data_IF_318487198406
#
_entry.id   IF_318487198406
#
_cell.length_a   1.000
_cell.length_b   1.000
_cell.length_c   1.000
_cell.angle_alpha   90.00
_cell.angle_beta   90.00
_cell.angle_gamma   90.00
#
_symmetry.space_group_name_H-M   'P 1'
#
loop_
_entity.id
_entity.type
_entity.pdbx_description
1 polymer ?
#
# COMPACT_ATOMS: atom_id res chain seq x y z
N UNK A 1 -4.35 -26.82 17.05
CA UNK A 1 -5.01 -25.67 17.49
C UNK A 1 -4.39 -24.54 16.25
N UNK A 2 -5.87 -24.19 15.21
CA UNK A 2 -5.17 -23.35 14.26
C UNK A 2 -5.24 -21.97 14.72
N UNK A 3 -4.00 -21.00 14.77
CA UNK A 3 -3.78 -19.57 15.35
C UNK A 3 -4.92 -19.03 14.50
N UNK A 4 -6.08 -18.58 14.88
CA UNK A 4 -6.20 -17.45 13.58
C UNK A 4 -5.40 -16.67 13.38
N UNK A 5 -5.75 -16.09 12.32
CA UNK A 5 -4.55 -15.33 11.13
C UNK A 5 -5.35 -13.82 11.67
N UNK A 6 -4.54 -13.25 12.20
CA UNK A 6 -4.81 -11.72 12.69
C UNK A 6 -5.67 -10.94 11.61
N UNK A 7 -6.66 -10.76 11.82
CA UNK A 7 -8.20 -10.33 10.68
C UNK A 7 -6.87 -8.61 10.12
N UNK A 8 -7.03 -7.74 9.12
CA UNK A 8 -6.69 -6.92 8.37
C UNK A 8 -6.98 -5.48 9.17
N UNK A 9 -6.21 -4.80 10.05
CA UNK A 9 -6.30 -3.84 10.34
C UNK A 9 -6.36 -3.39 11.83
N UNK A 10 -6.44 -5.05 12.33
CA UNK A 10 -6.10 -5.58 13.63
C UNK A 10 -4.20 -5.11 14.47
N UNK A 11 -4.52 -4.70 15.70
CA UNK A 11 -3.64 -4.14 16.64
C UNK A 11 -2.33 -5.06 16.07
N UNK A 12 -2.72 -6.54 16.37
CA UNK A 12 -1.73 -7.67 16.00
C UNK A 12 -1.50 -8.24 14.81
N UNK A 13 -1.76 -7.70 13.77
CA UNK A 13 -1.11 -7.79 12.50
C UNK A 13 -0.23 -6.13 12.34
N UNK A 14 -0.54 -5.23 12.66
CA UNK A 14 0.00 -4.44 12.84
C UNK A 14 1.45 -4.24 13.36
N UNK A 15 1.08 -4.98 14.60
CA UNK A 15 2.74 -4.86 15.35
C UNK A 15 3.60 -6.27 14.93
N UNK A 16 2.95 -7.16 14.14
CA UNK A 16 3.49 -8.07 13.32
C UNK A 16 4.12 -7.22 12.13
N UNK A 17 3.49 -6.87 11.17
CA UNK A 17 4.21 -6.03 10.39
C UNK A 17 5.36 -4.85 10.65
N UNK A 18 5.48 -4.85 11.88
CA UNK A 18 5.82 -3.45 12.22
C UNK A 18 7.31 -4.04 12.54
N UNK A 19 7.96 -5.29 12.82
CA UNK A 19 8.78 -6.50 13.18
C UNK A 19 9.68 -6.06 11.45
N UNK A 20 8.78 -6.28 10.27
CA UNK A 20 9.41 -6.79 9.10
C UNK A 20 9.55 -5.73 7.66
N UNK A 21 9.54 -4.27 8.45
CA UNK A 21 9.01 -2.93 7.85
C UNK A 21 10.73 -2.44 7.56
N UNK A 22 11.59 -2.12 6.19
CA UNK A 22 12.76 -2.21 5.98
C UNK A 22 13.06 -0.54 6.37
N UNK A 23 12.57 -0.46 7.35
CA UNK A 23 13.16 1.21 7.92
C UNK A 23 14.12 1.86 7.18
N UNK A 24 15.14 0.97 7.26
CA UNK A 24 16.47 1.76 7.08
C UNK A 24 16.75 1.36 5.68
N UNK A 25 16.32 0.91 4.84
CA UNK A 25 16.44 0.97 3.85
C UNK A 25 15.17 1.80 2.72
N UNK A 26 14.30 1.94 3.74
CA UNK A 26 13.29 3.16 2.95
C UNK A 26 13.97 4.65 3.36
N UNK A 27 14.61 4.83 4.18
CA UNK A 27 15.52 6.03 4.73
C UNK A 27 16.61 6.22 3.85
N UNK A 28 16.98 5.30 3.41
CA UNK A 28 18.11 5.36 2.24
C UNK A 28 17.60 5.67 0.70
N UNK A 29 16.49 5.10 0.27
CA UNK A 29 16.12 5.23 -0.84
C UNK A 29 15.61 6.66 -0.77
N UNK A 30 15.10 7.09 0.07
CA UNK A 30 14.80 8.60 -0.04
C UNK A 30 15.14 9.40 0.88
N UNK A 31 16.64 9.63 0.91
CA UNK A 31 17.15 10.65 2.14
C UNK A 31 16.74 11.88 1.85
N UNK A 32 16.80 12.02 3.36
CA UNK A 32 15.91 13.95 4.19
C UNK A 32 17.32 14.51 2.86
N UNK A 33 16.10 15.65 2.40
CA UNK A 33 16.76 16.66 1.07
C UNK A 33 17.84 17.23 2.21
N UNK A 34 18.96 17.43 1.76
CA UNK A 34 20.12 18.07 2.66
C UNK A 34 20.17 19.88 1.84
N UNK A 35 18.85 19.74 1.62
CA UNK A 35 18.20 21.54 0.66
C UNK A 35 18.00 22.47 1.75
N UNK A 36 18.33 23.71 1.31
CA UNK A 36 17.58 25.29 2.07
C UNK A 36 16.39 24.84 2.34
N UNK A 37 15.71 24.79 3.05
CA UNK A 37 14.43 24.85 3.32
C UNK A 37 13.87 24.32 5.01
N UNK A 38 12.61 24.21 5.03
CA UNK A 38 12.03 23.20 6.01
C UNK A 38 12.74 22.07 6.33
N UNK A 39 12.80 21.45 7.38
CA UNK A 39 13.57 20.16 7.83
C UNK A 39 12.57 19.61 7.59
N UNK A 40 12.11 18.27 7.24
CA UNK A 40 10.98 16.95 6.99
C UNK A 40 10.65 16.87 8.52
N UNK A 41 9.41 17.02 8.75
CA UNK A 41 9.18 16.59 10.24
C UNK A 41 9.25 15.25 10.63
N UNK A 42 9.10 14.21 9.20
CA UNK A 42 8.69 13.00 9.30
C UNK A 42 9.71 12.33 8.55
N UNK A 43 10.36 10.77 8.98
CA UNK A 43 11.41 10.31 7.82
C UNK A 43 10.33 9.63 6.82
N UNK A 44 11.33 8.82 5.76
CA UNK A 44 10.60 8.31 4.72
C UNK A 44 9.43 6.88 5.18
N UNK A 45 10.41 5.95 6.55
CA UNK A 45 9.87 5.00 6.91
C UNK A 45 8.86 5.20 7.61
N UNK A 46 8.82 6.34 8.30
CA UNK A 46 6.95 7.36 8.85
C UNK A 46 5.99 6.85 7.94
N UNK A 47 6.13 8.07 6.71
CA UNK A 47 5.18 7.96 6.07
C UNK A 47 4.96 6.92 5.01
N UNK A 48 6.25 6.22 4.78
CA UNK A 48 5.82 4.53 4.44
C UNK A 48 4.80 3.60 5.55
N UNK A 49 5.19 3.30 5.99
CA UNK A 49 4.22 3.15 7.66
C UNK A 49 3.13 3.70 7.94
N UNK A 50 2.62 5.08 7.48
CA UNK A 50 1.09 5.35 7.42
C UNK A 50 0.83 5.88 6.17
N UNK A 51 1.32 5.18 4.95
CA UNK A 51 1.03 5.36 3.89
C UNK A 51 0.27 3.17 3.56
N UNK A 52 0.90 2.26 4.58
CA UNK A 52 0.46 1.40 4.53
C UNK A 52 -1.10 1.06 5.40
N UNK A 53 -1.02 1.95 6.23
CA UNK A 53 -2.16 1.75 6.63
C UNK A 53 -3.31 2.03 5.80
N UNK A 54 -3.48 2.74 4.67
CA UNK A 54 -4.70 2.86 3.64
C UNK A 54 -5.19 1.40 3.46
N UNK A 55 -4.45 0.53 2.79
CA UNK A 55 -5.14 -0.68 2.27
C UNK A 55 -4.67 -1.83 3.86
N UNK A 56 -4.63 -1.10 4.70
CA UNK A 56 -4.04 -2.73 6.19
C UNK A 56 -5.46 -2.67 6.99
N UNK A 57 -6.13 -0.97 6.87
CA UNK A 57 -7.04 -0.50 7.63
C UNK A 57 -8.21 -0.11 6.86
N UNK A 58 -9.00 -1.33 5.67
CA UNK A 58 -9.89 -1.08 4.50
C UNK A 58 -10.25 0.38 4.69
N UNK A 59 -9.34 1.68 5.21
CA UNK A 59 -10.17 2.98 4.43
C UNK A 59 -10.38 3.11 2.97
N UNK A 60 -8.79 2.50 2.54
CA UNK A 60 -8.82 3.08 0.88
C UNK A 60 -8.25 4.23 0.71
N UNK A 61 -8.36 5.58 1.68
CA UNK A 61 -8.04 6.87 1.12
C UNK A 61 -6.98 7.45 2.57
N UNK A 62 -5.90 8.07 2.00
CA UNK A 62 -5.03 8.80 2.89
C UNK A 62 -6.32 10.02 3.70
N UNK A 63 -7.03 10.41 3.00
CA UNK A 63 -8.31 11.07 3.60
C UNK A 63 -8.47 10.58 4.90
N UNK A 64 -8.91 9.25 4.84
CA UNK A 64 -9.78 8.63 6.31
C UNK A 64 -8.76 8.08 7.02
N UNK A 65 -7.46 7.72 6.72
CA UNK A 65 -6.06 7.80 7.64
C UNK A 65 -5.86 8.61 7.79
N UNK A 66 -5.62 9.29 7.58
CA UNK A 66 -5.02 11.22 8.62
C UNK A 66 -6.07 11.31 9.34
N UNK A 67 -7.23 11.33 9.30
CA UNK A 67 -8.25 12.06 10.16
C UNK A 67 -8.18 10.88 11.34
N UNK A 68 -8.28 9.81 10.92
CA UNK A 68 -8.25 9.00 12.27
C UNK A 68 -6.94 8.37 12.84
N UNK A 69 -5.44 8.41 12.02
CA UNK A 69 -4.56 8.95 13.41
C UNK A 69 -4.03 9.14 14.25
N UNK A 70 -5.13 10.53 14.85
CA UNK A 70 -4.65 11.15 15.72
C UNK A 70 -4.97 9.97 16.92
N UNK A 71 -6.54 9.67 16.95
CA UNK A 71 -7.12 8.76 17.83
C UNK A 71 -6.56 6.96 18.32
N UNK A 72 -6.23 6.27 17.23
CA UNK A 72 -5.97 5.46 16.35
C UNK A 72 -4.37 4.88 17.05
N UNK A 73 -4.44 4.64 18.73
CA UNK A 73 -3.03 4.13 19.36
C UNK A 73 -2.05 3.12 18.37
N UNK A 74 -3.07 1.97 18.19
CA UNK A 74 -2.07 1.36 17.19
C UNK A 74 -1.63 1.99 16.49
N UNK A 75 -2.30 2.63 15.18
CA UNK A 75 -1.90 2.84 14.12
C UNK A 75 -0.35 4.11 14.04
N UNK A 76 -0.53 5.31 15.39
CA UNK A 76 0.64 5.59 15.79
C UNK A 76 1.72 5.04 16.29
N UNK A 77 1.37 3.67 16.78
CA UNK A 77 2.51 3.06 17.40
C UNK A 77 3.19 2.38 16.49
N UNK A 78 2.31 1.74 15.23
CA UNK A 78 2.95 1.29 13.86
C UNK A 78 3.60 2.26 12.83
N UNK A 79 2.90 3.49 12.77
CA UNK A 79 3.87 4.37 12.68
C UNK A 79 5.01 5.37 12.99
N UNK A 80 5.53 4.49 13.85
CA UNK A 80 6.52 5.29 14.90
C UNK A 80 6.34 6.68 15.45
N UNK A 81 5.29 6.94 15.50
CA UNK A 81 4.60 8.41 16.24
C UNK A 81 4.50 8.68 17.36
N UNK A 82 5.35 9.40 18.21
CA UNK A 82 4.99 9.30 19.57
C UNK A 82 3.23 10.57 19.77
N UNK A 83 3.44 10.19 21.01
CA UNK A 83 1.48 10.47 21.56
C UNK A 83 1.53 11.84 21.66
N UNK A 84 2.69 13.18 21.37
CA UNK A 84 2.58 14.31 20.80
C UNK A 84 3.07 14.64 19.93
N UNK A 85 3.40 13.67 19.17
CA UNK A 85 3.76 14.25 17.70
C UNK A 85 2.72 14.48 16.63
N UNK A 86 3.00 15.38 15.69
CA UNK A 86 2.22 15.80 14.98
C UNK A 86 1.85 14.61 13.85
N UNK A 87 0.30 14.44 12.87
CA UNK A 87 0.43 13.29 12.21
C UNK A 87 0.38 13.85 10.99
N UNK A 88 1.49 13.46 10.06
CA UNK A 88 1.84 13.97 8.39
C UNK A 88 0.19 14.30 8.12
N UNK A 89 0.06 15.13 7.01
CA UNK A 89 -1.12 14.90 6.24
C UNK A 89 -0.93 14.77 4.87
N UNK A 90 -2.19 14.74 4.59
CA UNK A 90 -2.77 14.25 3.27
C UNK A 90 -1.29 14.35 1.87
N UNK A 91 -0.93 15.51 1.67
CA UNK A 91 0.04 16.49 0.77
C UNK A 91 1.22 15.77 1.31
N UNK A 92 1.84 15.62 2.42
CA UNK A 92 3.10 14.67 2.60
C UNK A 92 2.94 13.07 2.55
N UNK A 93 2.24 12.63 2.16
CA UNK A 93 1.95 11.21 1.47
C UNK A 93 1.92 11.46 -0.02
N UNK A 94 1.36 12.10 -0.39
CA UNK A 94 0.99 12.46 -1.60
C UNK A 94 2.87 12.96 -2.56
N UNK A 95 3.45 13.57 -1.42
CA UNK A 95 4.57 13.84 -1.85
C UNK A 95 5.48 12.74 -1.82
N UNK A 96 5.44 11.90 -0.53
CA UNK A 96 6.26 10.94 -0.72
C UNK A 96 5.70 9.58 -2.14
N UNK A 97 4.69 9.57 -2.09
CA UNK A 97 4.53 8.33 -3.00
C UNK A 97 5.03 8.78 -4.53
N UNK A 98 4.77 10.66 -4.58
CA UNK A 98 5.87 11.05 -6.09
C UNK A 98 6.57 11.18 -6.12
N UNK A 99 7.39 11.25 -4.91
CA UNK A 99 9.15 11.71 -4.98
C UNK A 99 9.72 9.66 -5.14
N UNK A 100 8.81 8.75 -4.38
CA UNK A 100 9.34 7.32 -4.29
C UNK A 100 9.10 6.48 -5.98
N UNK A 101 8.21 7.26 -6.59
CA UNK A 101 8.27 6.90 -7.86
C UNK A 101 7.53 5.33 -7.63
N UNK A 102 7.07 4.97 -8.62
CA UNK A 102 6.50 3.21 -8.88
C UNK A 102 7.89 2.22 -8.59
N UNK A 103 8.45 2.75 -9.28
CA UNK A 103 10.29 1.92 -8.44
C UNK A 103 10.45 1.87 -7.63
N UNK A 104 10.52 2.78 -7.15
CA UNK A 104 10.88 3.03 -5.09
C UNK A 104 10.26 2.34 -4.48
N UNK A 105 8.61 2.44 -4.93
CA UNK A 105 7.37 1.86 -4.01
C UNK A 105 7.54 0.04 -4.28
N UNK A 106 8.06 0.04 -5.59
CA UNK A 106 8.20 -1.54 -5.56
C UNK A 106 9.27 -2.26 -4.87
N UNK A 107 10.55 -1.55 -4.83
CA UNK A 107 11.88 -1.66 -4.21
C UNK A 107 11.66 -2.00 -2.87
N UNK A 108 10.87 -0.95 -2.17
CA UNK A 108 10.30 -1.32 -0.61
C UNK A 108 9.51 -2.51 -0.30
N UNK A 109 8.60 -2.77 -1.35
CA UNK A 109 7.50 -3.48 -1.47
C UNK A 109 8.07 -5.15 -1.14
N UNK A 110 9.17 -5.14 -2.63
CA UNK A 110 9.57 -6.23 -2.75
C UNK A 110 11.04 -6.83 -1.15
N UNK A 111 11.55 -5.35 -0.64
CA UNK A 111 12.26 -5.60 0.45
C UNK A 111 11.18 -6.49 1.97
N UNK A 112 10.14 -5.78 1.88
CA UNK A 112 9.41 -6.00 2.95
C UNK A 112 8.50 -7.42 2.84
N UNK A 113 8.46 -8.06 1.47
CA UNK A 113 8.24 -9.42 0.96
C UNK A 113 9.05 -10.03 1.78
N UNK A 114 9.95 -10.11 0.98
CA UNK A 114 11.00 -10.91 1.12
C UNK A 114 11.77 -11.15 2.89
N UNK A 115 11.65 -10.07 3.30
CA UNK A 115 11.49 -10.29 4.97
C UNK A 115 10.70 -11.00 5.78
N UNK A 116 8.95 -11.36 4.99
CA UNK A 116 7.79 -11.80 5.38
C UNK A 116 7.68 -13.54 5.02
N UNK A 117 8.41 -13.68 3.47
CA UNK A 117 8.26 -14.83 3.38
C UNK A 117 9.41 -15.73 4.38
N UNK A 118 10.35 -14.99 4.64
CA UNK A 118 12.00 -15.84 5.42
C UNK A 118 11.01 -16.33 7.02
N UNK A 119 9.37 -15.92 7.08
CA UNK A 119 8.67 -16.19 8.39
C UNK A 119 7.73 -17.24 7.84
N UNK A 120 7.77 -17.55 6.33
CA UNK A 120 6.56 -18.29 6.40
C UNK A 120 7.09 -20.12 5.80
N UNK A 121 6.01 -20.78 6.51
CA UNK A 121 6.36 -22.17 6.30
C UNK A 121 5.83 -22.49 4.34
N UNK A 122 7.11 -23.82 4.19
CA UNK A 122 7.10 -24.21 2.96
C UNK A 122 5.99 -24.42 2.44
N UNK A 123 5.16 -25.01 3.25
CA UNK A 123 3.42 -24.85 2.70
C UNK A 123 2.47 -23.45 2.22
N UNK A 124 3.17 -22.60 3.41
CA UNK A 124 2.19 -21.36 3.04
C UNK A 124 2.96 -20.54 2.06
N UNK A 125 4.32 -20.90 1.46
CA UNK A 125 4.92 -20.40 0.40
C UNK A 125 4.50 -20.62 -1.32
N UNK A 126 3.89 -21.41 -1.37
CA UNK A 126 3.02 -22.17 -2.07
C UNK A 126 1.37 -21.72 -2.80
N UNK A 127 1.02 -21.05 -1.52
CA UNK A 127 -0.31 -20.14 -1.83
C UNK A 127 -0.13 -18.86 -2.45
N UNK A 128 -0.71 -18.89 -3.89
CA UNK A 128 -0.57 -17.93 -4.85
C UNK A 128 -1.87 -17.12 -4.79
N UNK A 129 -1.48 -15.62 -4.46
CA UNK A 129 -2.54 -14.61 -4.51
C UNK A 129 -3.11 -14.47 -6.26
N UNK A 130 -4.40 -15.24 -6.51
CA UNK A 130 -4.68 -14.86 -7.93
C UNK A 130 -5.48 -13.06 -7.71
N UNK A 131 -5.07 -12.53 -8.45
CA UNK A 131 -5.58 -11.10 -8.13
C UNK A 131 -6.57 -11.13 -9.45
N UNK A 132 -7.55 -10.57 -9.48
CA UNK A 132 -8.72 -10.50 -10.30
C UNK A 132 -8.62 -9.74 -10.82
N UNK A 133 -7.89 -8.84 -10.98
CA UNK A 133 -7.04 -8.01 -12.26
C UNK A 133 -6.30 -8.72 -13.07
N UNK A 134 -5.75 -10.22 -13.52
CA UNK A 134 -5.49 -11.00 -14.52
C UNK A 134 -6.47 -11.78 -15.11
N UNK A 135 -7.84 -11.20 -14.95
CA UNK A 135 -8.72 -11.92 -15.65
C UNK A 135 -9.03 -10.91 -16.65
N UNK A 136 -8.59 -11.68 -18.22
CA UNK A 136 -9.15 -10.30 -19.10
C UNK A 136 -10.94 -10.11 -18.92
N UNK A 137 -11.09 -8.91 -19.47
CA UNK A 137 -11.86 -8.36 -19.59
C UNK A 137 -12.81 -9.25 -20.41
N UNK A 138 -13.66 -9.96 -20.12
CA UNK A 138 -14.93 -10.47 -21.28
C UNK A 138 -15.48 -9.24 -22.21
N UNK A 139 -14.85 -8.28 -22.09
CA UNK A 139 -15.55 -6.87 -23.12
C UNK A 139 -15.14 -6.85 -24.71
N UNK A 140 -14.08 -7.60 -24.77
CA UNK A 140 -13.39 -7.65 -25.86
C UNK A 140 -14.40 -7.37 -27.28
N UNK A 141 -15.21 -8.91 -26.93
CA UNK A 141 -15.71 -10.07 -27.98
C UNK A 141 -17.22 -9.08 -28.31
N UNK A 142 -17.79 -8.00 -27.88
CA UNK A 142 -18.94 -7.82 -28.33
C UNK A 142 -19.35 -6.46 -29.12
N UNK A 143 -18.39 -5.87 -29.94
CA UNK A 143 -17.92 -5.16 -30.92
C UNK A 143 -18.02 -5.53 -32.49
N UNK A 144 -17.97 -6.79 -32.48
CA UNK A 144 -18.26 -7.58 -34.01
C UNK A 144 -19.55 -8.01 -34.69
N UNK A 145 -20.63 -7.72 -34.37
CA UNK A 145 -21.66 -8.35 -34.75
C UNK A 145 -22.58 -6.62 -35.49
N UNK A 146 -22.65 -6.31 -35.93
CA UNK A 146 -23.13 -5.10 -36.56
C UNK A 146 -22.68 -4.81 -37.92
N UNK A 147 -23.03 -5.99 -39.03
CA UNK A 147 -22.24 -5.95 -40.41
C UNK A 147 -23.17 -6.40 -41.20
N UNK A 148 -23.77 -5.45 -42.42
CA UNK A 148 -24.24 -6.18 -43.78
C UNK A 148 -26.02 -6.14 -43.13
N UNK A 149 -26.24 -5.01 -43.26
CA UNK A 149 -27.53 -4.50 -43.80
C UNK A 149 -27.11 -4.45 -45.39
N UNK A 150 -28.06 -5.51 -46.01
CA UNK A 150 -28.28 -5.42 -47.73
C UNK A 150 -28.89 -3.87 -47.99
N UNK A 151 -29.02 -3.20 -49.02
CA UNK A 151 -30.00 -2.43 -49.51
C UNK A 151 -30.97 -3.64 -49.61
N UNK A 152 -32.27 -3.28 -49.72
CA UNK A 152 -33.55 -4.25 -49.80
C UNK A 152 -34.22 -3.35 -51.53
N UNK A 153 -33.67 -3.26 -52.39
CA UNK A 153 -34.23 -3.20 -53.71
C UNK A 153 -35.75 -3.83 -53.64
N UNK A 154 -36.68 -2.66 -53.96
CA UNK A 154 -37.88 -3.06 -53.89
C UNK A 154 -38.37 -2.68 -55.43
N UNK A 155 -39.18 -3.15 -56.61
CA UNK A 155 -39.91 -3.23 -57.67
C UNK A 155 -40.60 -1.63 -57.80
#
# INVERSE_FOLDING_TARGET
MRKDLPTVGTAELLDLLSLHVPDEFINQLLPRGRGVGRRRCFSAAQLWRVHLLSPLTGTHSYNGVVRLLPEQRAWRRFAQLSHRERTPDVRMLHEFRSGAGVSGLRAINDQLVARLLKHLRAEQKSVGIIDSTDLPAATADKKKTVENGQPNERP
#
